data_IF_149011556741
#
_entry.id   IF_149011556741
#
_cell.length_a   1.000
_cell.length_b   1.000
_cell.length_c   1.000
_cell.angle_alpha   90.00
_cell.angle_beta   90.00
_cell.angle_gamma   90.00
#
_symmetry.space_group_name_H-M   'P 1'
#
loop_
_entity.id
_entity.type
_entity.pdbx_description
1 polymer ?
#
# COMPACT_ATOMS: atom_id res chain seq x y z
N UNK A 1 59.36 -9.38 -0.10
CA UNK A 1 58.02 -9.33 0.45
C UNK A 1 57.05 -8.21 0.19
N UNK A 2 56.82 -8.03 -1.19
CA UNK A 2 55.23 -8.10 -1.98
C UNK A 2 54.52 -6.46 -1.18
N UNK A 3 54.44 -5.69 -2.25
CA UNK A 3 53.79 -4.57 -2.36
C UNK A 3 51.93 -4.83 -2.21
N UNK A 4 51.66 -4.12 -1.85
CA UNK A 4 50.20 -3.96 -1.53
C UNK A 4 49.53 -2.25 -1.23
N UNK A 5 48.75 -2.24 -1.92
CA UNK A 5 47.71 -2.09 -2.96
C UNK A 5 47.41 -0.93 -3.33
N UNK A 6 47.08 -0.26 -4.26
CA UNK A 6 46.15 0.86 -4.88
C UNK A 6 44.79 0.53 -5.05
N UNK A 7 43.99 1.30 -5.28
CA UNK A 7 42.90 1.40 -5.91
C UNK A 7 41.69 2.61 -5.24
N UNK A 8 41.36 3.82 -5.42
CA UNK A 8 40.96 4.40 -6.70
C UNK A 8 39.32 4.03 -6.49
N UNK A 9 38.23 5.44 -5.98
CA UNK A 9 37.29 6.11 -6.89
C UNK A 9 36.10 5.41 -5.77
N UNK A 10 34.98 6.07 -5.74
CA UNK A 10 34.22 6.95 -6.66
C UNK A 10 33.34 7.81 -5.81
N UNK A 11 33.12 8.99 -6.11
CA UNK A 11 32.10 9.82 -5.80
C UNK A 11 30.64 9.20 -5.43
N UNK A 12 30.40 9.92 -4.03
CA UNK A 12 28.51 9.67 -3.77
C UNK A 12 27.85 10.74 -4.22
N UNK A 13 27.44 11.07 -5.87
CA UNK A 13 26.74 12.53 -5.95
C UNK A 13 24.98 11.87 -5.46
N UNK A 14 24.39 12.73 -4.64
CA UNK A 14 23.48 13.00 -4.44
C UNK A 14 21.69 11.77 -4.67
N UNK A 15 21.74 11.31 -3.60
CA UNK A 15 20.13 10.62 -3.18
C UNK A 15 19.57 11.67 -2.36
N UNK A 16 19.77 12.98 -2.78
CA UNK A 16 18.59 13.72 -2.65
C UNK A 16 17.97 13.75 -4.40
N UNK A 17 16.49 12.77 -4.43
CA UNK A 17 15.13 12.66 -4.68
C UNK A 17 14.26 12.22 -3.79
N UNK A 18 13.68 13.26 -3.55
CA UNK A 18 11.88 13.73 -3.08
C UNK A 18 11.22 12.19 -3.52
N UNK A 19 11.10 11.54 -2.31
CA UNK A 19 9.81 10.93 -2.60
C UNK A 19 8.92 11.80 -1.65
N UNK A 20 8.45 12.39 -2.94
CA UNK A 20 6.74 12.89 -3.11
C UNK A 20 5.72 11.73 -3.12
N UNK A 21 6.04 11.14 -2.01
CA UNK A 21 4.41 10.05 -1.48
C UNK A 21 3.43 11.10 -1.65
N UNK A 22 2.90 11.14 -2.59
CA UNK A 22 1.29 11.55 -2.67
C UNK A 22 0.65 10.51 -1.74
N UNK A 23 0.62 10.61 -0.48
CA UNK A 23 -0.36 9.93 0.64
C UNK A 23 -1.60 10.14 0.01
N UNK A 24 -2.32 9.74 -0.51
CA UNK A 24 -3.59 9.84 -0.72
C UNK A 24 -4.38 10.25 0.81
N UNK A 25 -4.67 11.28 0.50
CA UNK A 25 -5.74 12.32 1.74
C UNK A 25 -6.11 11.39 2.81
N UNK A 26 -6.91 9.83 2.04
CA UNK A 26 -7.70 9.26 2.65
C UNK A 26 -6.68 8.62 3.77
N UNK A 27 -5.69 8.11 3.57
CA UNK A 27 -4.68 7.55 4.56
C UNK A 27 -3.95 8.69 5.78
N UNK A 28 -4.87 9.69 5.69
CA UNK A 28 -4.74 10.93 6.86
C UNK A 28 -6.14 10.96 8.38
N UNK A 29 -6.82 9.48 7.73
CA UNK A 29 -8.40 9.70 8.72
C UNK A 29 -7.67 8.17 9.89
N UNK A 30 -5.99 7.81 9.81
CA UNK A 30 -5.84 7.40 10.60
C UNK A 30 -5.76 7.73 11.99
N UNK A 31 -6.34 8.81 12.22
CA UNK A 31 -6.57 8.87 13.76
C UNK A 31 -6.93 7.94 14.28
N UNK A 32 -6.25 7.33 15.15
CA UNK A 32 -7.36 5.86 15.87
C UNK A 32 -7.78 6.83 16.93
N UNK A 33 -9.45 6.28 16.89
CA UNK A 33 -10.27 6.70 18.05
C UNK A 33 -9.65 6.30 19.40
N UNK A 34 -9.24 6.97 20.77
CA UNK A 34 -9.14 6.31 21.98
C UNK A 34 -10.23 5.90 22.24
N UNK A 35 -11.03 5.59 21.87
CA UNK A 35 -12.20 4.58 22.57
C UNK A 35 -11.63 3.31 22.12
N UNK A 36 -11.99 2.22 23.86
CA UNK A 36 -11.27 1.37 24.12
C UNK A 36 -12.32 0.15 23.38
N UNK A 37 -13.22 0.31 23.80
CA UNK A 37 -14.52 -0.62 23.71
C UNK A 37 -14.67 -0.20 21.66
N UNK A 38 -14.17 -1.78 21.06
CA UNK A 38 -14.30 -2.10 19.77
C UNK A 38 -14.71 -3.72 19.54
N UNK A 39 -16.10 -3.93 18.40
CA UNK A 39 -16.33 -4.93 18.26
C UNK A 39 -15.50 -5.54 16.44
N UNK A 40 -15.06 -7.36 16.41
CA UNK A 40 -15.00 -7.59 15.66
C UNK A 40 -15.79 -7.40 14.46
N UNK A 41 -15.65 -6.61 13.20
CA UNK A 41 -16.55 -7.06 12.04
C UNK A 41 -16.29 -7.40 10.65
N UNK A 42 -16.91 -8.59 9.68
CA UNK A 42 -16.70 -8.99 8.86
C UNK A 42 -16.99 -7.92 7.53
N UNK A 43 -16.45 -7.42 6.85
CA UNK A 43 -16.55 -6.67 5.53
C UNK A 43 -15.70 -7.07 4.28
N UNK A 44 -16.50 -6.56 3.43
CA UNK A 44 -15.54 -6.29 1.86
C UNK A 44 -14.38 -4.94 1.74
N UNK A 45 -12.65 -5.57 2.10
CA UNK A 45 -12.36 -4.11 1.91
C UNK A 45 -11.35 -4.06 0.63
N UNK A 46 -11.08 -2.85 0.03
CA UNK A 46 -10.55 -2.62 -0.95
C UNK A 46 -9.18 -3.68 -1.36
N UNK A 47 -8.87 -4.35 -2.12
CA UNK A 47 -7.46 -4.94 -2.24
C UNK A 47 -6.34 -3.79 -2.01
N UNK A 48 -5.36 -3.98 -0.90
CA UNK A 48 -3.94 -2.64 -1.29
C UNK A 48 -3.02 -3.24 -2.10
N UNK A 49 -3.39 -3.97 -2.86
CA UNK A 49 -2.33 -4.13 -3.79
C UNK A 49 -2.61 -3.22 -4.68
N UNK A 50 -1.14 -2.36 -5.88
CA UNK A 50 -0.80 -1.69 -6.73
C UNK A 50 -0.41 -2.14 -7.73
N UNK A 51 -0.98 -2.21 -9.38
CA UNK A 51 -0.48 -2.32 -10.77
C UNK A 51 -0.07 -1.37 -11.42
N UNK A 52 0.60 -1.47 -12.35
CA UNK A 52 1.05 -0.78 -13.00
C UNK A 52 0.18 -0.87 -14.31
N UNK A 53 -0.20 0.06 -15.39
CA UNK A 53 -1.06 -0.34 -16.50
C UNK A 53 -0.03 -0.39 -17.48
N UNK A 54 -0.42 -0.78 -18.36
CA UNK A 54 0.37 -1.11 -20.05
C UNK A 54 0.80 0.62 -20.54
N UNK A 55 -0.12 1.41 -20.29
CA UNK A 55 0.71 2.81 -19.91
C UNK A 55 1.65 3.50 -19.21
N UNK A 56 1.93 2.85 -18.17
CA UNK A 56 3.10 3.30 -17.12
C UNK A 56 2.50 3.37 -15.96
N UNK A 57 1.09 3.61 -15.93
CA UNK A 57 0.53 4.52 -15.03
C UNK A 57 0.12 3.76 -13.46
N UNK A 58 0.26 3.75 -12.33
CA UNK A 58 -0.29 3.08 -11.29
C UNK A 58 -1.38 3.23 -10.76
N UNK A 59 -2.40 2.26 -10.49
CA UNK A 59 -3.13 2.31 -9.89
C UNK A 59 -3.69 0.95 -8.62
N UNK A 60 -4.82 1.65 -8.48
CA UNK A 60 -5.17 0.52 -7.06
C UNK A 60 -6.13 -0.83 -7.33
N UNK A 61 -5.49 -1.60 -7.00
CA UNK A 61 -6.49 -2.63 -7.58
C UNK A 61 -8.45 -2.57 -7.05
N UNK A 62 -9.01 -2.62 -8.05
CA UNK A 62 -10.46 -2.86 -7.65
C UNK A 62 -11.36 -3.76 -7.01
N UNK A 63 -10.20 -4.76 -6.76
CA UNK A 63 -10.91 -5.72 -6.00
C UNK A 63 -11.39 -5.98 -4.56
N UNK A 64 -12.48 -6.31 -4.75
CA UNK A 64 -13.20 -6.39 -3.34
C UNK A 64 -13.00 -7.20 -2.54
N UNK A 65 -11.99 -7.77 -1.21
CA UNK A 65 -11.37 -8.88 -0.70
C UNK A 65 -12.42 -9.33 0.79
N UNK A 66 -12.51 -10.52 1.24
CA UNK A 66 -12.91 -10.73 2.45
C UNK A 66 -12.07 -10.52 3.18
N UNK A 67 -12.05 -9.29 4.38
CA UNK A 67 -11.71 -9.23 5.45
C UNK A 67 -12.30 -8.67 7.07
N UNK A 68 -11.58 -8.50 8.19
CA UNK A 68 -12.13 -8.31 9.08
C UNK A 68 -11.81 -6.81 9.84
N UNK A 69 -12.14 -5.83 10.65
CA UNK A 69 -11.86 -4.78 11.16
C UNK A 69 -12.81 -5.16 12.67
N UNK A 70 -11.33 -4.63 13.73
CA UNK A 70 -11.78 -4.19 14.43
C UNK A 70 -12.50 -2.81 15.04
N UNK A 71 -13.93 -2.14 14.72
CA UNK A 71 -14.97 -1.45 14.80
C UNK A 71 -15.42 -0.83 16.14
N UNK A 72 -14.89 -0.15 16.14
CA UNK A 72 -15.26 1.13 17.62
C UNK A 72 -16.52 1.46 17.77
N UNK A 73 -17.51 0.81 19.19
CA UNK A 73 -18.84 0.95 19.51
C UNK A 73 -19.20 2.22 19.69
N UNK A 74 -18.71 3.01 19.84
CA UNK A 74 -18.89 4.28 20.18
C UNK A 74 -18.77 5.47 18.73
N UNK A 75 -17.95 5.16 17.83
CA UNK A 75 -17.79 6.27 16.78
C UNK A 75 -17.62 5.95 15.31
N UNK A 76 -17.84 4.23 14.97
CA UNK A 76 -17.71 3.20 14.38
C UNK A 76 -16.82 3.40 13.32
N UNK A 77 -15.28 4.28 13.96
CA UNK A 77 -14.02 4.08 13.42
C UNK A 77 -13.44 2.40 14.04
N UNK A 78 -12.80 2.15 12.12
CA UNK A 78 -12.17 1.10 11.63
C UNK A 78 -11.00 0.86 12.21
N UNK A 79 -10.54 0.03 12.52
CA UNK A 79 -8.80 -0.04 13.01
C UNK A 79 -8.51 -2.03 12.78
N UNK A 80 -7.19 -2.20 12.66
CA UNK A 80 -6.47 -3.27 12.72
C UNK A 80 -7.65 -4.20 11.36
N UNK A 81 -7.48 -3.64 9.99
CA UNK A 81 -7.64 -4.29 8.99
C UNK A 81 -7.06 -5.36 8.97
N UNK A 82 -7.28 -6.82 8.66
CA UNK A 82 -6.98 -7.85 8.30
C UNK A 82 -7.53 -9.03 7.08
N UNK A 83 -6.94 -8.68 5.82
CA UNK A 83 -7.61 -9.52 5.28
C UNK A 83 -7.81 -11.44 5.01
N UNK A 84 -8.65 -12.04 4.88
CA UNK A 84 -8.91 -13.15 4.93
C UNK A 84 -8.60 -13.69 3.48
N UNK A 85 -8.76 -13.38 2.77
CA UNK A 85 -8.32 -14.15 1.33
C UNK A 85 -7.60 -13.20 0.57
N UNK A 86 -6.95 -13.96 -0.61
CA UNK A 86 -5.82 -13.34 -0.94
C UNK A 86 -6.54 -12.59 -2.52
N UNK A 87 -5.99 -11.88 -3.15
CA UNK A 87 -6.53 -10.94 -4.35
C UNK A 87 -6.41 -12.08 -5.31
N UNK A 88 -7.01 -12.33 -6.31
CA UNK A 88 -7.08 -13.39 -7.69
C UNK A 88 -6.55 -13.03 -8.63
N UNK A 89 -5.83 -11.77 -8.71
CA UNK A 89 -4.94 -11.37 -9.13
C UNK A 89 -3.75 -11.94 -9.24
N UNK A 90 -3.48 -12.36 -7.67
CA UNK A 90 -2.14 -13.02 -7.12
C UNK A 90 -1.36 -12.44 -6.77
N UNK A 91 0.07 -12.02 -6.20
CA UNK A 91 1.15 -11.65 -5.70
C UNK A 91 0.66 -9.88 -5.86
N UNK A 92 1.26 -9.55 -4.92
CA UNK A 92 1.52 -8.03 -4.73
C UNK A 92 3.08 -7.63 -4.96
N UNK A 93 2.89 -6.90 -5.80
CA UNK A 93 2.35 -5.91 -6.94
C UNK A 93 1.93 -6.54 -7.30
N UNK A 94 0.65 -6.42 -8.45
CA UNK A 94 0.29 -7.34 -9.16
C UNK A 94 0.98 -6.86 -10.44
N UNK A 95 0.48 -7.93 -11.44
CA UNK A 95 1.20 -8.00 -13.02
C UNK A 95 0.86 -6.46 -13.72
N UNK A 96 0.95 -6.23 -14.89
CA UNK A 96 0.93 -5.07 -15.52
C UNK A 96 -0.47 -5.29 -16.00
N UNK A 97 -1.66 -5.05 -16.15
CA UNK A 97 -2.93 -4.94 -16.51
C UNK A 97 -3.48 -3.58 -17.80
N UNK A 98 -4.29 -3.67 -18.12
CA UNK A 98 -5.18 -2.46 -18.78
C UNK A 98 -5.20 -1.42 -17.96
N UNK A 99 -5.15 -0.66 -18.12
CA UNK A 99 -5.42 1.02 -17.32
C UNK A 99 -7.07 1.07 -17.08
N UNK A 100 -7.76 1.12 -15.81
CA UNK A 100 -8.84 0.97 -15.33
C UNK A 100 -9.86 1.87 -16.79
N UNK A 101 -11.23 1.89 -16.52
CA UNK A 101 -12.17 2.29 -17.08
C UNK A 101 -12.34 3.28 -16.60
N UNK A 102 -12.67 4.33 -17.32
CA UNK A 102 -13.43 5.41 -16.41
C UNK A 102 -14.49 5.24 -16.66
N UNK A 103 -15.86 5.24 -15.60
CA UNK A 103 -17.20 4.85 -15.79
C UNK A 103 -17.24 6.29 -15.80
N UNK A 104 -18.29 6.72 -16.92
CA UNK A 104 -18.94 8.08 -17.06
C UNK A 104 -20.27 7.99 -15.87
#
# INVERSE_FOLDING_TARGET
>A
MLIKKGLFIVSLPRLLHAQVLEIDPDLVNTTNCLHLVRRPENLSLPCPALYICYNGHVHVCGIQLRGCVQRCITCQHDSQQQYLENCQLGAAPHRRMPCPQAED
#
